data_IF_180426076313
#
_entry.id   IF_180426076313
#
_cell.length_a   1.000
_cell.length_b   1.000
_cell.length_c   1.000
_cell.angle_alpha   90.00
_cell.angle_beta   90.00
_cell.angle_gamma   90.00
#
_symmetry.space_group_name_H-M   'P 1'
#
loop_
_entity.id
_entity.type
_entity.pdbx_description
1 polymer ?
#
# COMPACT_ATOMS: atom_id res chain seq x y z
N UNK A 1 -24.34 -2.10 15.22
CA UNK A 1 -22.60 -2.83 15.06
C UNK A 1 -22.82 -2.09 13.44
N UNK A 2 -22.63 -1.33 12.92
CA UNK A 2 -22.10 -0.48 11.35
C UNK A 2 -21.12 -1.53 11.74
N UNK A 3 -20.63 -2.17 10.36
CA UNK A 3 -18.77 -2.69 10.31
C UNK A 3 -18.62 -1.38 9.85
N UNK A 4 -16.88 -1.21 10.24
CA UNK A 4 -16.20 -0.91 9.72
C UNK A 4 -15.79 -0.41 8.47
N UNK A 5 -16.98 -0.27 7.90
CA UNK A 5 -16.97 -0.34 6.23
C UNK A 5 -17.19 1.21 5.22
N UNK A 6 -16.28 1.31 4.50
CA UNK A 6 -16.61 2.99 3.72
C UNK A 6 -18.08 2.47 3.05
N UNK A 7 -19.00 3.51 3.39
CA UNK A 7 -20.26 3.27 2.40
C UNK A 7 -19.99 4.59 1.29
N UNK A 8 -20.23 3.90 0.36
CA UNK A 8 -20.35 4.41 -0.98
C UNK A 8 -21.41 4.71 -1.81
N UNK A 9 -22.09 6.08 -1.78
CA UNK A 9 -23.29 6.24 -2.15
C UNK A 9 -23.53 6.82 -3.41
N UNK A 10 -23.93 6.77 -4.43
CA UNK A 10 -24.54 7.03 -5.67
C UNK A 10 -25.70 8.79 -5.68
N UNK A 11 -25.23 9.19 -5.97
CA UNK A 11 -26.18 10.88 -6.44
C UNK A 11 -26.96 10.47 -7.62
N UNK A 12 -28.59 10.58 -7.41
CA UNK A 12 -28.80 10.56 -9.01
C UNK A 12 -29.85 11.61 -9.05
N UNK A 13 -30.09 12.38 -10.03
CA UNK A 13 -31.64 13.04 -10.50
C UNK A 13 -32.23 12.47 -10.39
N UNK A 14 -33.87 12.44 -10.40
CA UNK A 14 -34.95 11.61 -10.50
C UNK A 14 -35.53 13.18 -11.27
N UNK A 15 -35.78 12.59 -12.59
CA UNK A 15 -36.48 13.77 -14.14
C UNK A 15 -37.83 12.79 -13.61
N UNK A 16 -38.80 13.46 -13.65
CA UNK A 16 -40.50 12.59 -14.28
C UNK A 16 -41.04 13.79 -15.34
N UNK A 17 -41.53 12.59 -16.05
CA UNK A 17 -41.61 13.44 -17.20
C UNK A 17 -43.69 12.31 -17.69
N UNK A 18 -44.47 13.26 -17.64
CA UNK A 18 -45.12 11.96 -17.70
C UNK A 18 -45.58 10.47 -16.79
N UNK A 19 -45.41 10.38 -15.73
CA UNK A 19 -45.46 9.46 -15.08
C UNK A 19 -44.35 8.38 -15.08
N UNK A 20 -43.66 8.72 -16.03
CA UNK A 20 -42.24 8.12 -16.36
C UNK A 20 -40.80 8.82 -15.41
N UNK A 21 -39.99 7.65 -14.50
CA UNK A 21 -39.24 8.29 -13.98
C UNK A 21 -37.64 7.92 -14.74
N UNK A 22 -37.00 8.76 -14.59
CA UNK A 22 -35.65 8.47 -14.96
C UNK A 22 -34.64 9.20 -13.86
N UNK A 23 -33.31 8.29 -13.67
CA UNK A 23 -32.41 8.61 -12.79
C UNK A 23 -30.92 8.56 -13.69
N UNK A 24 -30.59 9.94 -13.52
CA UNK A 24 -29.88 10.61 -14.03
C UNK A 24 -28.67 10.90 -13.16
N UNK A 25 -26.97 10.66 -13.67
CA UNK A 25 -26.68 11.07 -12.52
C UNK A 25 -25.51 11.94 -12.51
N UNK A 26 -25.23 13.04 -11.69
CA UNK A 26 -25.16 13.92 -11.61
C UNK A 26 -23.41 13.88 -11.82
N UNK A 27 -23.39 14.85 -12.81
CA UNK A 27 -21.52 14.91 -12.53
C UNK A 27 -20.95 16.61 -12.99
N UNK A 28 -19.84 17.06 -12.78
CA UNK A 28 -19.52 18.41 -13.32
C UNK A 28 -19.56 18.28 -14.57
N UNK A 29 -19.60 19.88 -15.39
CA UNK A 29 -19.28 20.77 -17.00
C UNK A 29 -18.14 21.38 -16.52
N UNK A 30 -17.27 21.29 -17.27
CA UNK A 30 -16.03 22.47 -17.44
C UNK A 30 -14.90 23.14 -16.24
N UNK A 31 -15.59 23.29 -15.26
CA UNK A 31 -14.78 23.97 -14.09
C UNK A 31 -14.16 23.22 -13.49
N UNK A 32 -13.38 21.90 -13.46
CA UNK A 32 -14.08 21.02 -12.67
C UNK A 32 -12.15 21.42 -11.74
N UNK A 33 -11.47 22.40 -11.33
CA UNK A 33 -10.32 22.62 -10.68
C UNK A 33 -11.13 23.40 -9.67
N UNK A 34 -12.41 24.40 -9.64
CA UNK A 34 -12.43 25.01 -8.54
C UNK A 34 -13.80 23.71 -7.71
N UNK A 35 -14.47 22.98 -8.63
CA UNK A 35 -15.51 22.22 -7.79
C UNK A 35 -14.37 21.02 -7.22
N UNK A 36 -13.58 20.33 -7.36
CA UNK A 36 -12.55 19.93 -6.89
C UNK A 36 -12.26 20.08 -5.83
N UNK A 37 -11.52 21.23 -5.56
CA UNK A 37 -11.22 21.92 -4.46
C UNK A 37 -11.96 22.06 -3.40
N UNK A 38 -13.22 23.02 -3.85
CA UNK A 38 -14.26 23.39 -2.96
C UNK A 38 -14.93 22.04 -2.49
N UNK A 39 -15.13 20.72 -3.32
CA UNK A 39 -15.29 19.36 -2.25
C UNK A 39 -14.72 19.02 -1.98
N UNK A 40 -13.24 18.86 -1.96
CA UNK A 40 -12.20 18.54 -0.93
C UNK A 40 -12.12 19.17 0.16
N UNK A 41 -12.78 20.11 0.44
CA UNK A 41 -13.07 20.65 1.75
C UNK A 41 -14.45 21.23 2.10
N UNK A 42 -15.53 20.50 1.91
CA UNK A 42 -16.61 19.86 2.08
C UNK A 42 -16.42 18.39 3.00
N UNK A 43 -17.28 18.58 4.00
CA UNK A 43 -17.31 17.75 5.32
C UNK A 43 -18.50 17.83 5.82
N UNK A 44 -19.72 16.88 6.28
CA UNK A 44 -20.11 16.77 7.47
C UNK A 44 -19.82 15.61 8.63
N UNK A 45 -19.82 16.05 9.55
CA UNK A 45 -19.17 15.25 11.34
C UNK A 45 -21.06 14.76 11.39
N UNK A 46 -20.41 13.17 11.45
CA UNK A 46 -22.16 12.91 11.16
C UNK A 46 -22.42 12.34 12.96
N UNK A 47 -20.84 11.98 13.75
CA UNK A 47 -21.08 11.65 14.91
C UNK A 47 -19.40 11.81 15.34
N UNK A 48 -18.82 11.97 16.51
CA UNK A 48 -17.32 11.72 16.82
C UNK A 48 -16.59 10.50 15.97
N UNK A 49 -16.96 10.24 15.76
CA UNK A 49 -16.22 9.03 15.25
C UNK A 49 -16.26 8.93 13.80
N UNK A 50 -17.36 9.34 13.19
CA UNK A 50 -17.65 8.84 11.59
C UNK A 50 -18.08 10.49 11.06
N UNK A 51 -18.10 10.44 9.35
CA UNK A 51 -17.79 11.51 8.58
C UNK A 51 -18.11 11.43 7.49
N UNK A 52 -19.21 12.54 6.61
CA UNK A 52 -19.57 11.98 5.35
C UNK A 52 -19.19 12.90 4.40
N UNK A 53 -18.80 12.67 3.32
CA UNK A 53 -18.31 13.96 2.40
C UNK A 53 -18.51 13.53 1.25
N UNK A 54 -18.65 14.40 0.10
CA UNK A 54 -18.83 13.94 -1.39
C UNK A 54 -17.32 14.37 -1.92
N UNK A 55 -17.39 12.91 -3.04
CA UNK A 55 -16.05 13.45 -3.90
C UNK A 55 -16.81 12.83 -5.41
N UNK A 56 -15.70 13.82 -6.41
CA UNK A 56 -15.80 12.81 -7.88
C UNK A 56 -15.19 11.47 -8.04
N UNK A 57 -15.95 10.45 -8.75
CA UNK A 57 -15.00 9.55 -9.34
C UNK A 57 -14.48 9.70 -10.81
N UNK A 58 -13.97 8.87 -10.95
CA UNK A 58 -12.70 8.71 -11.96
C UNK A 58 -13.35 9.75 -13.55
N UNK A 59 -14.84 9.38 -13.87
CA UNK A 59 -15.59 9.90 -14.78
C UNK A 59 -16.34 10.47 -14.40
N UNK A 60 -15.85 11.75 -12.87
CA UNK A 60 -16.66 13.06 -13.18
C UNK A 60 -18.09 12.94 -12.15
N UNK A 61 -18.58 11.82 -11.23
CA UNK A 61 -19.49 11.85 -11.23
C UNK A 61 -19.58 11.87 -9.79
N UNK A 62 -20.49 12.78 -9.56
CA UNK A 62 -20.62 13.25 -7.62
C UNK A 62 -20.77 12.06 -6.93
N UNK A 63 -20.55 11.59 -6.13
CA UNK A 63 -20.57 10.68 -4.98
C UNK A 63 -20.80 10.90 -3.26
N UNK A 64 -21.27 10.44 -2.39
CA UNK A 64 -20.65 10.29 -1.02
C UNK A 64 -19.65 9.32 -0.75
N UNK A 65 -19.11 9.83 0.47
CA UNK A 65 -18.49 8.91 0.93
C UNK A 65 -18.64 8.88 2.53
N UNK A 66 -19.15 7.45 3.26
CA UNK A 66 -19.38 7.37 4.61
C UNK A 66 -18.27 6.92 5.05
N UNK A 67 -17.55 7.05 6.44
CA UNK A 67 -16.64 6.12 7.02
C UNK A 67 -16.14 6.67 8.20
N UNK A 68 -15.53 5.79 9.21
CA UNK A 68 -15.06 5.96 10.38
C UNK A 68 -14.00 7.34 9.55
N UNK A 69 -13.71 8.59 11.38
CA UNK A 69 -12.86 9.78 10.69
C UNK A 69 -11.62 8.97 10.93
N UNK A 70 -10.42 9.18 10.31
CA UNK A 70 -9.08 8.88 10.28
C UNK A 70 -8.81 10.14 11.38
N UNK A 71 -7.63 9.94 12.07
CA UNK A 71 -6.20 10.52 12.86
C UNK A 71 -5.74 11.60 11.94
N UNK A 72 -5.94 11.63 10.36
CA UNK A 72 -5.52 12.61 9.77
C UNK A 72 -6.09 13.45 9.05
N UNK A 73 -7.73 13.16 9.59
CA UNK A 73 -8.72 14.04 8.60
C UNK A 73 -9.27 15.53 10.05
N UNK A 74 -7.70 16.12 10.04
CA UNK A 74 -7.41 17.06 10.50
C UNK A 74 -6.92 18.78 10.34
N UNK A 75 -7.67 19.81 10.77
CA UNK A 75 -7.20 20.90 9.72
C UNK A 75 -5.56 20.79 9.68
N UNK A 76 -4.91 20.36 10.82
CA UNK A 76 -3.54 20.73 11.05
C UNK A 76 -2.94 19.97 9.20
N UNK A 77 -3.39 18.75 9.14
CA UNK A 77 -3.02 17.65 8.20
C UNK A 77 -3.34 18.33 6.89
N UNK A 78 -4.36 19.59 7.08
CA UNK A 78 -4.67 20.38 5.55
C UNK A 78 -4.18 21.37 5.46
N UNK A 79 -3.46 21.68 6.34
CA UNK A 79 -2.20 23.08 6.37
C UNK A 79 -1.18 22.33 5.72
N UNK A 80 -0.58 21.24 6.35
CA UNK A 80 0.47 20.92 6.08
C UNK A 80 0.17 20.40 4.25
N UNK A 81 -0.68 19.91 4.11
CA UNK A 81 -1.02 19.77 2.21
C UNK A 81 -0.87 20.67 1.03
N UNK A 82 -1.46 22.41 2.07
CA UNK A 82 -1.36 23.67 1.69
C UNK A 82 -0.11 23.71 1.66
N UNK A 83 0.62 23.48 2.54
CA UNK A 83 2.31 24.45 2.44
C UNK A 83 2.77 23.30 1.43
N UNK A 84 2.60 22.22 1.32
CA UNK A 84 3.34 21.34 0.65
C UNK A 84 3.06 21.82 -0.41
N UNK A 85 2.15 22.26 -1.39
CA UNK A 85 1.23 22.61 -2.81
C UNK A 85 1.81 23.68 -2.82
N UNK A 86 1.93 24.33 -2.40
CA UNK A 86 2.67 26.31 -2.05
C UNK A 86 4.64 25.59 -2.31
N UNK A 87 4.65 25.29 -1.34
CA UNK A 87 6.35 24.69 -1.84
C UNK A 87 6.52 24.16 -3.25
N UNK A 88 5.67 23.38 -3.58
CA UNK A 88 6.08 22.52 -4.78
C UNK A 88 5.75 23.83 -5.63
N UNK A 89 4.81 24.23 -6.12
CA UNK A 89 4.88 25.32 -6.89
C UNK A 89 5.93 26.58 -7.20
N UNK A 90 7.15 26.99 -5.50
CA UNK A 90 7.80 27.14 -6.31
C UNK A 90 8.98 26.31 -6.47
N UNK A 91 9.32 25.29 -5.69
CA UNK A 91 10.41 24.90 -6.14
C UNK A 91 10.05 23.50 -7.01
N UNK A 92 9.28 22.86 -7.56
CA UNK A 92 8.58 21.74 -8.03
C UNK A 92 9.40 21.51 -9.35
N UNK A 93 9.69 22.44 -9.95
CA UNK A 93 10.85 21.90 -11.11
C UNK A 93 12.34 21.61 -10.96
N UNK A 94 12.62 22.32 -9.92
CA UNK A 94 13.91 22.45 -9.16
C UNK A 94 14.16 20.90 -9.01
N UNK A 95 12.82 20.47 -7.87
CA UNK A 95 12.93 19.63 -7.10
C UNK A 95 12.85 18.13 -8.22
N UNK A 96 12.06 18.12 -9.14
CA UNK A 96 11.58 17.34 -10.20
C UNK A 96 12.77 16.80 -11.00
N UNK A 97 13.68 17.51 -11.08
CA UNK A 97 15.20 17.39 -11.56
C UNK A 97 15.99 16.47 -11.22
N UNK A 98 15.51 16.41 -9.61
CA UNK A 98 16.71 15.81 -8.85
C UNK A 98 16.42 14.35 -8.23
N UNK A 99 15.82 13.86 -9.34
CA UNK A 99 15.27 12.44 -9.28
C UNK A 99 15.57 11.89 -8.33
N UNK A 100 14.50 12.36 -7.07
CA UNK A 100 14.05 11.90 -5.91
C UNK A 100 13.65 10.42 -6.04
N UNK A 101 13.83 9.49 -5.14
CA UNK A 101 13.42 8.12 -5.29
C UNK A 101 12.80 8.41 -3.31
N UNK A 102 11.67 7.15 -3.10
CA UNK A 102 10.63 7.04 -2.20
C UNK A 102 10.64 5.61 -2.07
N UNK A 103 11.46 5.14 -0.60
CA UNK A 103 11.08 3.75 -0.52
C UNK A 103 10.06 3.81 0.64
N UNK A 104 9.18 2.72 0.69
CA UNK A 104 8.92 2.84 1.78
C UNK A 104 7.87 1.51 1.73
N UNK A 105 7.47 0.84 2.94
CA UNK A 105 6.49 -0.27 2.81
C UNK A 105 5.18 -0.02 3.52
N UNK A 106 4.52 -0.85 4.03
CA UNK A 106 3.12 -1.03 4.31
C UNK A 106 2.52 0.05 5.29
N UNK A 107 1.49 1.15 4.65
CA UNK A 107 1.47 2.15 5.12
C UNK A 107 2.11 3.18 6.04
N UNK A 108 3.60 2.97 5.57
CA UNK A 108 4.46 3.52 5.89
C UNK A 108 4.64 3.28 7.55
N UNK A 109 4.71 2.71 7.43
CA UNK A 109 4.63 1.57 9.53
C UNK A 109 5.77 0.55 9.47
N UNK A 110 6.13 0.35 8.20
CA UNK A 110 7.16 -1.30 8.07
C UNK A 110 8.42 -0.99 7.83
N UNK A 111 9.47 -1.28 8.32
CA UNK A 111 10.55 -1.15 7.93
C UNK A 111 11.19 -3.04 7.86
N UNK A 112 11.13 -3.88 7.13
CA UNK A 112 11.75 -5.22 7.79
C UNK A 112 11.60 -5.81 6.60
N UNK A 113 10.59 -5.45 5.71
CA UNK A 113 10.33 -6.19 3.85
C UNK A 113 11.62 -5.74 2.79
N UNK A 114 11.58 -6.09 1.83
CA UNK A 114 11.72 -5.83 0.71
C UNK A 114 12.54 -4.10 0.17
N UNK A 115 11.55 -3.36 0.36
CA UNK A 115 11.71 -1.64 0.42
C UNK A 115 12.68 -1.59 1.56
N UNK A 116 12.78 -2.23 2.98
CA UNK A 116 14.08 -1.79 3.74
C UNK A 116 15.20 -2.54 3.49
N UNK A 117 15.58 -3.58 2.95
CA UNK A 117 16.46 -4.02 2.68
C UNK A 117 17.00 -3.61 1.50
N UNK A 118 16.11 -3.02 0.70
CA UNK A 118 16.72 -2.28 -0.96
C UNK A 118 17.00 -1.17 -0.37
N UNK A 119 16.89 0.01 0.61
CA UNK A 119 16.73 0.99 1.16
C UNK A 119 18.63 0.97 1.72
N UNK A 120 18.45 -0.09 2.78
CA UNK A 120 20.01 -0.16 3.54
C UNK A 120 20.28 -0.74 2.40
N UNK A 121 20.42 -1.25 1.38
CA UNK A 121 21.47 -1.68 0.63
C UNK A 121 21.63 -0.11 -0.37
N UNK A 122 21.26 0.75 -0.27
CA UNK A 122 21.71 1.70 -1.22
C UNK A 122 22.20 2.34 -0.45
N UNK A 123 22.28 2.42 1.23
CA UNK A 123 22.91 3.90 2.06
C UNK A 123 24.46 3.00 2.35
N UNK A 124 24.57 1.75 2.51
CA UNK A 124 25.54 1.08 2.74
C UNK A 124 26.31 0.62 1.79
N UNK A 125 25.92 0.79 0.26
CA UNK A 125 26.88 0.56 -0.81
C UNK A 125 26.92 1.75 -2.00
N UNK A 126 25.88 2.65 -1.93
CA UNK A 126 26.05 3.62 -2.69
C UNK A 126 27.16 4.64 -2.15
N UNK A 127 27.67 5.41 -3.22
CA UNK A 127 28.49 6.63 -2.88
C UNK A 127 27.41 7.95 -2.62
N UNK A 128 28.40 9.14 -2.40
CA UNK A 128 27.34 10.26 -1.52
C UNK A 128 26.54 10.52 -2.51
N UNK A 129 27.13 10.86 -3.75
CA UNK A 129 26.52 11.06 -5.25
C UNK A 129 25.22 10.28 -5.23
N UNK A 130 25.28 8.84 -5.66
CA UNK A 130 24.10 8.33 -6.10
C UNK A 130 22.86 8.16 -4.90
N UNK A 131 23.29 8.17 -3.48
CA UNK A 131 22.25 8.28 -2.61
C UNK A 131 21.42 9.15 -2.37
N UNK A 132 22.14 10.13 -2.86
CA UNK A 132 21.89 11.85 -2.41
C UNK A 132 20.31 11.79 -2.27
N UNK A 133 19.86 11.26 -3.04
CA UNK A 133 18.25 11.51 -3.34
C UNK A 133 17.55 10.05 -3.37
N UNK A 134 17.37 9.30 -3.07
CA UNK A 134 16.86 8.26 -2.30
C UNK A 134 16.51 8.71 -0.80
N UNK A 135 15.22 8.37 -0.53
CA UNK A 135 14.28 8.16 0.93
C UNK A 135 13.52 7.75 1.30
N UNK A 136 14.07 7.03 2.75
CA UNK A 136 12.95 6.35 3.23
C UNK A 136 11.98 7.20 3.88
N UNK A 137 10.80 6.62 3.95
CA UNK A 137 9.58 7.28 4.64
C UNK A 137 8.95 6.18 5.70
N UNK A 138 8.95 6.52 6.68
CA UNK A 138 7.68 6.21 8.01
C UNK A 138 7.48 6.82 8.89
N UNK A 139 6.94 6.00 9.55
CA UNK A 139 5.82 6.69 10.49
C UNK A 139 7.04 6.83 12.14
N UNK A 140 7.17 7.94 12.48
CA UNK A 140 8.59 8.01 13.20
C UNK A 140 7.91 7.32 15.06
N UNK A 141 6.82 7.47 14.52
CA UNK A 141 6.08 6.88 16.00
C UNK A 141 5.97 5.58 16.26
N UNK A 142 6.18 4.33 14.85
CA UNK A 142 6.22 2.85 15.17
C UNK A 142 8.00 2.81 15.75
N UNK A 143 7.81 1.44 16.06
CA UNK A 143 8.84 0.85 16.90
C UNK A 143 9.93 0.29 15.57
N UNK A 144 9.22 0.37 14.17
CA UNK A 144 10.01 -0.05 12.88
C UNK A 144 11.08 0.90 12.85
N UNK A 145 10.74 2.33 13.45
CA UNK A 145 11.85 3.46 12.82
C UNK A 145 12.99 3.58 13.25
N UNK A 146 13.42 2.81 14.30
CA UNK A 146 14.69 2.34 15.08
C UNK A 146 15.56 1.66 13.78
N UNK A 147 15.07 0.77 12.88
CA UNK A 147 15.76 0.24 11.73
C UNK A 147 15.96 1.24 10.90
N UNK A 148 15.76 2.31 10.80
CA UNK A 148 16.53 3.23 9.88
C UNK A 148 16.82 4.55 10.16
N UNK A 149 15.94 4.66 11.43
CA UNK A 149 16.78 6.41 12.38
C UNK A 149 18.23 6.38 11.84
N UNK A 150 19.07 5.34 11.63
CA UNK A 150 20.39 6.05 12.11
C UNK A 150 21.18 6.41 10.55
N UNK A 151 20.16 6.23 9.34
CA UNK A 151 20.22 7.17 7.99
C UNK A 151 20.16 8.59 7.78
N UNK A 152 19.34 8.94 9.43
CA UNK A 152 19.05 10.61 9.26
C UNK A 152 18.42 11.13 8.46
N UNK A 153 18.78 12.46 7.57
CA UNK A 153 18.45 13.16 6.46
C UNK A 153 17.60 12.70 5.51
N UNK A 154 18.33 11.17 5.40
CA UNK A 154 17.36 9.83 4.15
C UNK A 154 16.18 9.67 4.82
N UNK A 155 16.04 9.79 5.92
CA UNK A 155 14.56 8.93 6.63
C UNK A 155 13.70 10.22 6.60
N UNK A 156 12.49 10.13 6.33
CA UNK A 156 10.94 11.40 5.99
C UNK A 156 10.14 10.71 7.16
N UNK A 157 9.91 11.54 7.71
CA UNK A 157 8.75 11.22 8.19
C UNK A 157 7.14 11.05 7.63
N UNK A 158 6.46 10.02 8.03
CA UNK A 158 5.02 9.82 7.52
C UNK A 158 4.11 11.12 7.56
N UNK A 159 3.78 11.43 6.52
CA UNK A 159 2.87 12.67 6.79
C UNK A 159 3.38 13.97 7.06
N UNK A 160 4.64 14.05 7.01
CA UNK A 160 5.05 15.65 7.09
C UNK A 160 4.64 16.17 5.81
N UNK A 161 5.03 17.60 6.25
CA UNK A 161 5.73 18.55 4.81
C UNK A 161 6.37 18.26 3.77
N UNK A 162 7.33 17.80 4.19
CA UNK A 162 8.23 17.17 3.01
C UNK A 162 8.15 16.31 2.66
N UNK A 163 7.96 14.81 3.51
CA UNK A 163 7.13 14.17 2.71
C UNK A 163 5.79 14.28 1.54
N UNK A 164 5.10 14.84 2.04
CA UNK A 164 3.97 15.75 0.84
C UNK A 164 4.25 16.25 -0.54
N UNK A 165 5.58 17.11 -0.05
CA UNK A 165 6.45 17.64 -1.22
C UNK A 165 6.93 16.72 -2.23
N UNK A 166 8.07 16.23 -1.32
CA UNK A 166 8.57 15.10 -2.21
C UNK A 166 7.50 13.89 -3.56
N UNK A 167 6.44 13.40 -2.59
CA UNK A 167 5.38 12.81 -3.17
C UNK A 167 4.90 13.37 -4.53
N UNK A 168 4.68 14.96 -4.63
CA UNK A 168 4.38 15.65 -5.33
C UNK A 168 5.59 16.00 -6.47
N UNK A 169 6.98 15.68 -5.91
CA UNK A 169 7.83 15.62 -6.67
C UNK A 169 9.51 14.50 -7.41
N UNK A 170 8.59 13.14 -7.13
CA UNK A 170 9.15 12.30 -6.42
C UNK A 170 9.57 11.58 -8.30
N UNK A 171 10.27 10.79 -8.73
CA UNK A 171 10.28 10.34 -9.92
C UNK A 171 9.90 8.86 -9.96
N UNK A 172 10.13 8.23 -9.01
CA UNK A 172 9.31 6.80 -8.55
C UNK A 172 9.57 6.53 -7.31
N UNK A 173 8.99 5.75 -7.12
CA UNK A 173 7.92 5.18 -5.77
C UNK A 173 8.58 3.85 -5.65
N UNK A 174 9.12 3.16 -4.74
CA UNK A 174 9.79 1.78 -4.63
C UNK A 174 9.18 1.03 -3.46
N UNK A 175 8.20 0.34 -3.47
CA UNK A 175 8.25 -0.86 -2.28
C UNK A 175 8.00 -2.10 -2.34
N UNK A 176 7.55 -3.29 -1.58
CA UNK A 176 7.20 -4.12 -1.38
C UNK A 176 5.04 -4.29 -1.80
N UNK A 177 4.96 -3.00 -1.27
CA UNK A 177 3.67 -2.66 -1.25
C UNK A 177 2.95 -1.98 -2.62
N UNK A 178 1.53 -1.89 -2.47
CA UNK A 178 0.73 -0.80 -3.63
C UNK A 178 1.62 0.37 -3.11
N UNK A 179 1.28 1.30 -4.51
CA UNK A 179 1.66 3.04 -4.00
C UNK A 179 0.85 3.44 -3.31
N UNK A 180 -1.01 3.09 -3.41
CA UNK A 180 -1.95 3.50 -2.52
C UNK A 180 -1.23 4.05 -0.96
N UNK A 181 -0.20 2.93 -0.68
CA UNK A 181 0.58 2.83 1.05
C UNK A 181 1.14 4.18 1.25
N UNK A 182 2.11 4.53 0.05
CA UNK A 182 2.61 5.73 0.42
C UNK A 182 2.00 7.03 1.27
N UNK A 183 0.44 6.89 1.27
CA UNK A 183 -0.02 7.94 2.20
C UNK A 183 -1.44 7.89 2.43
N UNK A 184 -1.70 8.59 3.82
CA UNK A 184 -2.81 8.35 4.68
C UNK A 184 -3.73 7.37 3.45
N UNK A 185 -4.44 6.59 3.99
CA UNK A 185 -5.02 5.26 3.67
C UNK A 185 -6.60 6.08 3.38
N UNK A 186 -7.28 6.50 4.52
CA UNK A 186 -8.25 6.67 4.60
C UNK A 186 -8.89 8.14 4.53
N UNK A 187 -7.90 9.16 3.52
CA UNK A 187 -7.82 10.51 3.50
C UNK A 187 -8.88 10.65 2.51
N UNK A 188 -9.52 11.84 2.64
CA UNK A 188 -9.89 12.85 1.41
C UNK A 188 -9.11 12.98 0.41
N UNK A 189 -9.54 12.70 -1.21
CA UNK A 189 -8.89 12.96 -1.96
C UNK A 189 -8.28 14.53 -1.92
N UNK A 190 -6.95 14.40 -2.33
CA UNK A 190 -6.08 15.72 -2.40
C UNK A 190 -5.22 15.84 -3.19
N UNK A 191 -4.90 16.81 -3.82
CA UNK A 191 -3.61 16.98 -4.45
C UNK A 191 -2.61 16.39 -4.33
N UNK A 192 -2.06 16.31 -3.49
CA UNK A 192 -0.77 15.23 -3.03
C UNK A 192 -1.13 14.02 -3.33
N UNK A 193 -2.57 13.34 -2.90
CA UNK A 193 -2.80 11.58 -3.28
C UNK A 193 -3.04 11.85 -4.78
N UNK A 194 -3.40 12.83 -5.44
CA UNK A 194 -3.66 12.71 -6.79
C UNK A 194 -2.08 12.52 -7.40
N UNK A 195 -1.10 13.00 -6.70
CA UNK A 195 -0.08 13.28 -7.85
C UNK A 195 0.60 11.66 -7.41
N UNK A 196 0.23 10.35 -6.69
CA UNK A 196 0.58 9.38 -6.56
C UNK A 196 0.23 8.37 -7.53
N UNK A 197 -1.04 8.57 -8.60
CA UNK A 197 -1.34 7.65 -9.20
C UNK A 197 -1.06 7.96 -10.38
N UNK A 198 0.35 9.65 -10.83
CA UNK A 198 0.99 9.85 -11.89
C UNK A 198 2.35 8.90 -12.03
N UNK A 199 3.04 8.81 -10.55
CA UNK A 199 4.66 8.09 -10.50
C UNK A 199 4.48 6.75 -10.82
N UNK A 200 5.48 6.88 -11.19
CA UNK A 200 6.08 5.39 -11.75
C UNK A 200 5.91 4.70 -10.32
N UNK A 201 6.02 3.78 -10.65
CA UNK A 201 6.12 2.21 -9.21
C UNK A 201 7.24 1.32 -9.42
N UNK A 202 8.57 1.24 -8.75
CA UNK A 202 9.00 0.03 -9.12
C UNK A 202 8.24 -1.20 -7.76
N UNK A 203 7.86 -2.03 -8.15
CA UNK A 203 7.29 -3.06 -7.19
C UNK A 203 8.31 -4.08 -6.60
N UNK A 204 8.73 -4.59 -5.27
CA UNK A 204 9.35 -5.02 -5.22
C UNK A 204 8.87 -6.46 -4.46
N UNK A 205 7.87 -6.71 -4.58
CA UNK A 205 6.85 -7.94 -4.22
C UNK A 205 7.02 -7.87 -2.91
N UNK A 206 6.32 -8.31 -1.86
CA UNK A 206 6.24 -9.53 -0.39
C UNK A 206 6.31 -10.85 -0.26
N UNK A 207 6.01 -11.19 -1.90
CA UNK A 207 5.87 -12.77 -2.31
C UNK A 207 6.05 -13.38 -3.80
N UNK A 208 6.65 -14.22 -4.19
CA UNK A 208 6.54 -15.06 -5.33
C UNK A 208 5.12 -15.17 -6.01
N UNK A 209 4.99 -14.17 -6.66
CA UNK A 209 3.62 -14.31 -7.46
C UNK A 209 3.77 -15.61 -8.90
N UNK A 210 2.53 -16.83 -8.38
CA UNK A 210 2.66 -17.73 -8.99
C UNK A 210 1.43 -18.63 -9.14
N UNK A 211 0.76 -19.54 -8.01
CA UNK A 211 -0.81 -19.63 -7.94
C UNK A 211 -1.35 -19.21 -8.20
N UNK A 212 -1.64 -17.63 -7.90
CA UNK A 212 -3.07 -16.54 -7.42
C UNK A 212 -2.87 -15.86 -8.78
N UNK A 213 -4.36 -15.70 -9.21
CA UNK A 213 -4.25 -15.15 -10.59
C UNK A 213 -4.54 -13.53 -9.84
N UNK A 214 -3.78 -12.96 -10.41
CA UNK A 214 -3.18 -11.39 -10.09
C UNK A 214 -3.50 -10.02 -11.36
N UNK A 215 -3.68 -10.68 -12.13
CA UNK A 215 -3.95 -9.94 -13.44
C UNK A 215 -4.94 -9.11 -13.48
N UNK A 216 -6.22 -9.06 -12.75
CA UNK A 216 -7.05 -7.73 -12.80
C UNK A 216 -6.54 -6.81 -11.60
N UNK A 217 -5.25 -6.88 -10.93
CA UNK A 217 -5.07 -5.84 -9.63
C UNK A 217 -3.55 -5.71 -10.74
N UNK A 218 -2.36 -6.28 -10.64
CA UNK A 218 -1.38 -6.12 -10.90
C UNK A 218 -0.72 -6.28 -12.37
N UNK A 219 -1.83 -6.51 -13.28
CA UNK A 219 -1.41 -6.38 -14.46
C UNK A 219 -0.89 -5.32 -14.89
N UNK A 220 -0.63 -5.14 -16.43
CA UNK A 220 -0.22 -3.86 -16.68
C UNK A 220 -2.00 -3.06 -17.07
N UNK A 221 -3.06 -3.25 -17.40
CA UNK A 221 -4.10 -2.89 -17.83
C UNK A 221 -5.14 -3.07 -16.17
N UNK A 222 -4.57 -3.37 -15.27
CA UNK A 222 -4.80 -3.90 -14.30
C UNK A 222 -5.15 -2.43 -13.11
N UNK A 223 -5.77 -2.95 -11.93
CA UNK A 223 -6.35 -1.01 -11.11
C UNK A 223 -4.72 -0.64 -10.42
N UNK A 224 -4.19 -0.93 -10.17
CA UNK A 224 -2.55 -0.97 -9.31
C UNK A 224 -1.52 -1.67 -10.22
N UNK A 225 -1.64 -1.46 -11.68
CA UNK A 225 -0.26 -1.54 -12.53
C UNK A 225 0.80 -0.82 -11.95
N UNK A 226 1.81 -1.56 -12.12
CA UNK A 226 3.22 -0.99 -12.02
C UNK A 226 4.17 -0.61 -13.14
N UNK A 227 5.16 0.49 -13.11
CA UNK A 227 6.03 0.86 -14.25
C UNK A 227 7.15 -1.07 -13.92
N UNK A 228 7.69 -1.15 -12.89
CA UNK A 228 8.26 -2.19 -13.03
C UNK A 228 7.76 -2.87 -11.70
N UNK A 229 8.14 -4.56 -12.17
CA UNK A 229 7.10 -5.18 -11.72
C UNK A 229 8.45 -6.44 -11.18
N UNK A 230 9.49 -6.55 -10.10
CA UNK A 230 10.62 -7.11 -9.45
C UNK A 230 10.05 -8.61 -10.02
N UNK A 231 11.04 -9.61 -10.23
CA UNK A 231 10.71 -11.39 -10.60
C UNK A 231 11.77 -12.22 -9.79
N UNK A 232 11.02 -12.92 -8.94
CA UNK A 232 12.49 -14.09 -8.55
C UNK A 232 12.99 -14.85 -9.46
N UNK A 233 12.52 -15.15 -10.49
CA UNK A 233 13.20 -16.45 -11.61
C UNK A 233 12.81 -15.94 -12.12
N UNK A 234 13.28 -17.09 -13.74
CA UNK A 234 12.94 -16.92 -14.92
C UNK A 234 11.53 -17.49 -15.15
N UNK A 235 10.60 -18.47 -14.57
CA UNK A 235 9.42 -19.28 -14.22
C UNK A 235 8.53 -17.61 -13.85
N UNK A 236 8.91 -17.06 -13.02
CA UNK A 236 7.56 -16.11 -12.59
C UNK A 236 8.00 -14.60 -13.78
N UNK A 237 9.06 -14.46 -14.26
CA UNK A 237 9.29 -13.42 -15.46
C UNK A 237 8.42 -13.94 -16.48
N UNK A 238 7.90 -15.11 -16.87
CA UNK A 238 7.60 -15.74 -17.72
C UNK A 238 5.83 -15.63 -17.50
N UNK A 239 5.23 -15.43 -16.17
CA UNK A 239 4.45 -15.49 -15.43
C UNK A 239 3.65 -14.08 -15.64
N UNK A 240 4.89 -13.10 -15.37
CA UNK A 240 4.22 -11.76 -15.74
C UNK A 240 4.76 -11.07 -17.24
N UNK A 241 5.29 -11.88 -18.18
CA UNK A 241 5.14 -11.35 -19.29
C UNK A 241 3.77 -11.76 -19.78
N UNK A 242 3.35 -12.97 -19.68
CA UNK A 242 2.58 -13.85 -20.78
C UNK A 242 1.15 -13.38 -20.30
N UNK A 243 0.53 -13.10 -19.25
CA UNK A 243 -0.47 -13.19 -18.00
C UNK A 243 -0.51 -11.64 -17.31
N UNK A 244 0.46 -10.91 -17.04
CA UNK A 244 -0.16 -9.86 -16.57
C UNK A 244 0.61 -9.13 -17.72
N UNK A 245 1.23 -9.11 -18.62
CA UNK A 245 1.35 -8.07 -19.73
C UNK A 245 2.91 -7.03 -19.56
N UNK A 246 3.79 -7.48 -18.86
CA UNK A 246 5.02 -6.74 -18.75
C UNK A 246 5.80 -7.12 -19.95
N UNK A 247 7.14 -6.86 -20.03
CA UNK A 247 7.77 -7.21 -20.69
C UNK A 247 9.26 -7.46 -19.71
N UNK A 248 10.18 -7.92 -20.57
CA UNK A 248 11.70 -8.89 -19.61
C UNK A 248 11.92 -7.17 -19.23
N UNK A 249 12.15 -6.20 -19.66
CA UNK A 249 12.66 -4.63 -19.02
C UNK A 249 12.10 -4.38 -17.76
N UNK A 250 10.78 -4.72 -18.01
CA UNK A 250 9.81 -4.07 -17.16
C UNK A 250 9.40 -5.03 -15.61
N UNK A 251 9.94 -6.37 -16.40
CA UNK A 251 10.00 -7.42 -15.10
C UNK A 251 11.27 -8.02 -14.89
N UNK A 252 12.34 -7.09 -14.86
CA UNK A 252 13.22 -7.54 -14.21
C UNK A 252 13.49 -8.89 -13.67
N UNK A 253 14.61 -10.18 -13.57
CA UNK A 253 15.17 -10.86 -12.67
C UNK A 253 16.22 -10.50 -11.42
N UNK A 254 15.46 -10.09 -9.86
CA UNK A 254 16.43 -9.46 -8.81
C UNK A 254 16.24 -10.40 -7.90
N UNK A 255 15.23 -11.41 -7.60
CA UNK A 255 15.33 -12.05 -6.71
C UNK A 255 14.76 -10.75 -5.53
N UNK A 256 14.42 -11.51 -4.55
CA UNK A 256 13.92 -10.58 -3.67
C UNK A 256 15.24 -9.86 -2.50
N UNK A 257 15.29 -8.91 -2.12
CA UNK A 257 16.35 -7.56 -1.45
C UNK A 257 16.57 -8.89 -0.05
N UNK A 258 15.45 -8.93 0.51
CA UNK A 258 15.60 -9.55 2.20
C UNK A 258 16.53 -10.58 2.08
N UNK A 259 15.92 -11.74 0.73
CA UNK A 259 17.21 -12.90 0.31
C UNK A 259 18.44 -12.31 1.04
N UNK A 260 19.45 -11.28 0.44
CA UNK A 260 20.31 -11.23 0.77
C UNK A 260 21.40 -11.29 1.86
N UNK A 261 20.07 -11.57 3.15
CA UNK A 261 20.42 -11.62 4.29
C UNK A 261 20.22 -12.74 5.08
N UNK A 262 19.56 -13.79 4.19
CA UNK A 262 19.48 -15.15 4.87
C UNK A 262 20.95 -15.95 4.85
N UNK A 263 20.59 -16.16 5.90
CA UNK A 263 21.63 -17.05 6.51
C UNK A 263 21.56 -18.21 6.60
N UNK A 264 22.40 -19.91 6.27
CA UNK A 264 21.90 -21.09 6.81
C UNK A 264 22.69 -21.30 8.07
N UNK A 265 21.44 -21.46 9.02
CA UNK A 265 21.75 -21.64 10.78
C UNK A 265 21.48 -22.89 11.02
N UNK A 266 21.46 -23.97 10.64
CA UNK A 266 20.68 -25.10 10.56
C UNK A 266 22.17 -26.24 11.46
N UNK A 267 21.86 -26.51 12.50
CA UNK A 267 22.61 -27.16 13.18
C UNK A 267 22.12 -28.83 12.40
N UNK A 268 23.02 -29.38 12.16
CA UNK A 268 23.25 -30.67 11.76
C UNK A 268 22.63 -31.85 12.63
N UNK A 269 22.49 -31.40 13.93
CA UNK A 269 21.73 -32.16 15.56
C UNK A 269 20.20 -32.14 15.48
N UNK A 270 19.24 -30.83 14.95
CA UNK A 270 17.96 -30.83 15.09
C UNK A 270 17.75 -30.51 14.26
N UNK A 271 16.32 -31.73 13.69
CA UNK A 271 15.16 -32.09 12.67
C UNK A 271 14.32 -31.18 13.19
N UNK A 272 13.46 -30.00 12.29
CA UNK A 272 12.66 -29.24 12.32
C UNK A 272 11.60 -29.34 11.78
N UNK A 273 10.16 -29.38 11.61
CA UNK A 273 9.00 -29.49 10.83
C UNK A 273 8.88 -27.82 10.88
N UNK A 274 8.86 -26.89 9.62
CA UNK A 274 8.12 -25.72 9.60
C UNK A 274 6.31 -25.96 8.91
N UNK A 275 5.99 -25.77 10.05
CA UNK A 275 4.48 -25.81 9.10
C UNK A 275 3.99 -24.11 8.94
N UNK A 276 3.61 -23.63 7.66
CA UNK A 276 3.27 -22.54 7.35
C UNK A 276 1.57 -22.37 6.54
N UNK A 277 0.52 -22.64 7.73
CA UNK A 277 -0.72 -22.33 6.98
C UNK A 277 -0.94 -21.37 6.23
N UNK A 278 -1.28 -21.19 4.75
CA UNK A 278 -1.68 -20.09 4.04
C UNK A 278 -2.93 -19.64 4.91
N UNK A 279 -2.75 -18.27 4.61
CA UNK A 279 -4.08 -17.65 5.43
C UNK A 279 -5.47 -17.74 4.32
N UNK A 280 -6.12 -17.37 5.33
CA UNK A 280 -7.96 -17.69 4.54
C UNK A 280 -8.38 -16.35 5.07
N UNK A 281 -9.04 -15.92 3.36
CA UNK A 281 -9.91 -14.46 4.00
C UNK A 281 -10.95 -14.71 4.84
N UNK A 282 -11.71 -16.08 4.74
CA UNK A 282 -12.98 -16.75 5.50
C UNK A 282 -12.84 -16.51 6.89
N UNK A 283 -11.63 -16.51 7.65
CA UNK A 283 -10.86 -16.39 9.00
C UNK A 283 -10.88 -15.13 9.97
N UNK A 284 -10.80 -13.74 8.66
CA UNK A 284 -10.09 -12.51 9.21
C UNK A 284 -11.08 -11.83 10.34
N UNK A 285 -12.17 -12.15 10.43
CA UNK A 285 -13.21 -11.41 11.66
C UNK A 285 -14.00 -12.05 11.89
N UNK A 286 -13.47 -13.75 11.93
CA UNK A 286 -13.90 -14.57 13.54
C UNK A 286 -13.85 -14.54 14.73
N UNK A 287 -14.34 -14.19 15.65
CA UNK A 287 -13.96 -15.05 16.93
C UNK A 287 -13.06 -15.29 17.00
N UNK A 288 -12.25 -15.50 18.67
CA UNK A 288 -11.25 -17.07 18.74
C UNK A 288 -12.07 -18.49 18.73
N UNK A 289 -13.47 -17.87 19.51
CA UNK A 289 -14.21 -19.28 19.66
C UNK A 289 -14.86 -19.87 18.39
N UNK A 290 -15.06 -19.23 17.40
CA UNK A 290 -15.49 -19.44 15.81
C UNK A 290 -14.29 -20.04 15.36
N UNK A 291 -13.01 -19.65 15.23
CA UNK A 291 -12.16 -20.30 15.40
C UNK A 291 -11.55 -21.35 15.48
N UNK A 292 -11.46 -21.59 16.95
CA UNK A 292 -11.35 -23.07 17.74
C UNK A 292 -11.67 -23.86 17.18
N UNK A 293 -13.47 -23.88 16.27
CA UNK A 293 -14.61 -24.98 15.95
C UNK A 293 -14.20 -24.91 14.27
N UNK A 294 -13.72 -23.97 13.86
CA UNK A 294 -13.40 -24.18 12.27
C UNK A 294 -12.95 -25.23 11.92
N UNK A 295 -13.38 -25.73 10.27
CA UNK A 295 -12.18 -26.73 10.03
C UNK A 295 -10.89 -26.66 9.67
N UNK A 296 -10.39 -25.73 9.56
CA UNK A 296 -9.11 -24.97 9.14
C UNK A 296 -8.79 -26.00 10.73
N UNK A 297 -8.82 -24.88 11.82
CA UNK A 297 -8.28 -25.20 13.11
C UNK A 297 -8.12 -26.85 13.69
N UNK A 298 -9.18 -27.26 13.45
CA UNK A 298 -9.59 -28.88 13.62
C UNK A 298 -8.59 -29.40 12.76
N UNK A 299 -8.29 -29.15 11.43
CA UNK A 299 -7.41 -29.84 10.36
C UNK A 299 -5.96 -30.18 10.90
N UNK A 300 -5.37 -28.57 11.37
CA UNK A 300 -4.15 -28.44 11.45
C UNK A 300 -4.05 -28.87 13.00
N UNK A 301 -4.39 -28.59 14.61
CA UNK A 301 -4.52 -29.27 15.46
C UNK A 301 -4.48 -30.66 15.41
N UNK A 302 -5.03 -31.45 14.62
CA UNK A 302 -5.20 -32.85 14.25
C UNK A 302 -3.98 -33.30 13.85
N UNK A 303 -3.29 -32.88 12.58
CA UNK A 303 -1.92 -33.17 12.01
C UNK A 303 -0.65 -32.70 13.02
N UNK A 304 -0.65 -31.81 13.95
CA UNK A 304 -0.04 -31.40 14.97
C UNK A 304 -0.27 -32.53 15.90
N UNK A 305 -1.07 -33.25 16.57
CA UNK A 305 -1.05 -34.04 17.61
C UNK A 305 -0.86 -35.76 16.80
N UNK A 306 -1.10 -35.47 15.76
CA UNK A 306 -0.50 -37.26 14.86
C UNK A 306 1.01 -36.67 14.71
N UNK A 307 2.03 -35.98 14.83
CA UNK A 307 3.32 -35.47 14.91
C UNK A 307 3.58 -35.87 16.29
N UNK A 308 2.90 -35.18 17.19
CA UNK A 308 3.75 -35.05 18.43
C UNK A 308 3.42 -36.49 18.99
N UNK A 309 2.43 -37.55 18.84
CA UNK A 309 2.14 -38.47 18.90
C UNK A 309 3.59 -39.70 18.29
N UNK A 310 3.78 -39.20 17.31
CA UNK A 310 4.87 -40.06 16.68
C UNK A 310 6.29 -39.82 16.50
N UNK A 311 6.53 -39.06 16.83
CA UNK A 311 7.62 -38.17 16.75
C UNK A 311 8.15 -37.39 18.49
N UNK A 312 9.00 -37.78 19.27
CA UNK A 312 9.53 -37.01 20.25
C UNK A 312 10.41 -36.34 19.90
N UNK A 313 11.53 -36.95 19.31
CA UNK A 313 12.53 -35.98 18.66
C UNK A 313 12.37 -34.66 17.60
N UNK A 314 11.62 -34.78 16.97
CA UNK A 314 11.43 -33.68 15.79
C UNK A 314 10.79 -32.06 16.58
N UNK A 315 11.04 -31.12 16.61
CA UNK A 315 10.36 -29.67 16.77
C UNK A 315 9.73 -28.76 15.80
N UNK A 316 8.27 -29.25 16.05
CA UNK A 316 7.61 -28.25 14.96
C UNK A 316 7.53 -26.74 15.32
N UNK A 317 8.32 -26.00 14.03
CA UNK A 317 8.07 -24.36 13.67
C UNK A 317 6.34 -23.99 13.57
N UNK A 318 5.00 -23.61 14.41
CA UNK A 318 4.26 -22.88 13.71
C UNK A 318 4.66 -21.60 13.48
N UNK A 319 4.30 -21.14 12.31
CA UNK A 319 4.18 -19.66 12.28
C UNK A 319 3.00 -19.36 11.71
N UNK A 320 2.38 -18.43 12.53
CA UNK A 320 1.04 -17.81 12.65
C UNK A 320 0.82 -16.11 11.93
N UNK A 321 0.42 -16.47 10.28
CA UNK A 321 0.72 -14.84 10.16
C UNK A 321 -0.75 -14.03 10.46
#
# INVERSE_FOLDING_TARGET
DMPHKEIFWDVRAVVEKYGAKQYVKLGYNGYAIKQKLYFSNVQCDVDDKHIIFPYFTKKGIINFCFRERSEYDTAEVKRKEVLAYILYILSGLFLSRKNIWIVYEKFCKMAQDNGYYFFKYCMENLDEKEKKNIYYVIDKRTDEYKNVEKYGKHVIDFMSVKHMLYIMSMSICISSDSKSHLYAWRTKPSLVKRAIGKKKELFLQHGVTALKQVHQLFGKKGTSSMEYFVTTGRVEQEIAINELGYNEKTAPITGFARWDVLEDKQSDKEKFILLMPTWRSWLEEVSDNQFLVSDYYKKYSSLLQSYHDQNTDIVIHLLQF
#
